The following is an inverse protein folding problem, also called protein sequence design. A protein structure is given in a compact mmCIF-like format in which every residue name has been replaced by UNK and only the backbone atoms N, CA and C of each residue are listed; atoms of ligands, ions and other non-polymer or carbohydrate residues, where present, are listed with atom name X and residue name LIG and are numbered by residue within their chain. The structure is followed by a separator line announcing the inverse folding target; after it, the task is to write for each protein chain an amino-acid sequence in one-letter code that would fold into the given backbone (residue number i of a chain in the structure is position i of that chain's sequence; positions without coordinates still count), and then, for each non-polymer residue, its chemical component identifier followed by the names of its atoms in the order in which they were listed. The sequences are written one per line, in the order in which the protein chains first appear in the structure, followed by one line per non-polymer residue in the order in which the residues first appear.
data_IF_587620887993
#
_entry.id   IF_587620887993
#
_cell.length_a   1.000
_cell.length_b   1.000
_cell.length_c   1.000
_cell.angle_alpha   90.00
_cell.angle_beta   90.00
_cell.angle_gamma   90.00
#
_symmetry.space_group_name_H-M   'P 1'
#
loop_
_entity.id
_entity.type
_entity.pdbx_description
1 polymer ?
#
# COMPACT_ATOMS: atom_id res chain seq x y z
N UNK A 1 -3.90 -5.53 -5.17
CA UNK A 1 -4.55 -4.94 -3.33
C UNK A 1 -6.12 -4.67 -3.70
N UNK A 2 -6.54 -3.86 -4.75
CA UNK A 2 -8.24 -3.55 -5.11
C UNK A 2 -8.89 -4.71 -5.28
N UNK A 3 -8.57 -5.64 -6.26
CA UNK A 3 -8.81 -7.14 -6.40
C UNK A 3 -9.52 -7.50 -4.69
N UNK A 4 -8.39 -7.28 -3.69
CA UNK A 4 -8.42 -8.10 -2.54
C UNK A 4 -9.54 -7.34 -2.07
N UNK A 5 -10.26 -6.06 -1.93
CA UNK A 5 -11.04 -5.22 -1.07
C UNK A 5 -12.57 -5.77 -1.68
N UNK A 6 -12.83 -6.08 -2.75
CA UNK A 6 -14.27 -6.32 -3.66
C UNK A 6 -14.98 -4.22 -4.06
N UNK A 7 -13.86 -3.42 -4.16
CA UNK A 7 -14.27 -2.26 -4.25
C UNK A 7 -14.64 -2.16 -5.26
N UNK A 8 -14.68 -2.88 -6.40
CA UNK A 8 -15.56 -3.02 -7.78
C UNK A 8 -15.16 -2.04 -9.03
N UNK A 9 -14.28 -1.12 -8.52
CA UNK A 9 -13.84 0.16 -9.00
C UNK A 9 -12.76 -0.02 -9.79
N UNK A 10 -12.46 0.17 -10.95
CA UNK A 10 -10.69 0.45 -11.54
C UNK A 10 -10.33 1.57 -11.18
N UNK A 11 -10.99 2.57 -10.54
CA UNK A 11 -11.29 3.88 -9.86
C UNK A 11 -10.08 3.86 -8.70
N UNK A 12 -9.77 2.76 -8.00
CA UNK A 12 -8.84 2.86 -6.87
C UNK A 12 -7.22 2.22 -7.73
N UNK A 13 -6.99 1.44 -8.72
CA UNK A 13 -6.07 0.88 -9.85
C UNK A 13 -5.79 2.42 -10.48
N UNK A 14 -6.57 3.50 -10.67
CA UNK A 14 -6.41 4.34 -11.83
C UNK A 14 -5.72 5.52 -10.55
N UNK A 15 -6.35 5.62 -9.22
CA UNK A 15 -5.89 6.55 -8.11
C UNK A 15 -4.46 5.82 -7.58
N UNK A 16 -4.35 4.35 -7.66
CA UNK A 16 -3.35 3.96 -7.59
C UNK A 16 -1.87 4.15 -8.06
N UNK A 17 -1.90 4.39 -9.86
CA UNK A 17 -1.58 4.21 -10.63
C UNK A 17 -0.08 5.61 -10.81
N UNK A 18 -0.34 6.24 -10.38
CA UNK A 18 0.81 7.03 -10.14
C UNK A 18 1.61 6.88 -9.20
N UNK A 19 1.63 5.59 -8.41
CA UNK A 19 2.78 5.40 -7.21
C UNK A 19 3.37 4.25 -7.66
N UNK A 20 3.39 4.34 -8.96
CA UNK A 20 4.43 3.11 -9.74
C UNK A 20 5.93 4.29 -9.58
N UNK A 21 7.10 2.53 -9.60
CA UNK A 21 8.40 3.65 -9.25
C UNK A 21 8.63 4.51 -7.85
N UNK A 22 7.28 4.26 -7.25
CA UNK A 22 7.25 5.32 -6.30
C UNK A 22 6.56 6.61 -6.86
N UNK A 23 6.69 7.68 -6.16
CA UNK A 23 5.25 8.74 -6.81
C UNK A 23 5.74 9.14 -8.15
N UNK A 24 5.31 8.40 -9.06
CA UNK A 24 5.79 8.38 -10.49
C UNK A 24 6.85 8.38 -10.82
N UNK A 25 7.66 7.53 -10.08
CA UNK A 25 9.00 7.34 -10.48
C UNK A 25 10.44 8.37 -9.80
N UNK A 26 9.51 9.35 -9.32
CA UNK A 26 10.16 10.21 -7.97
C UNK A 26 10.97 9.01 -7.02
N UNK A 27 11.80 8.06 -7.37
CA UNK A 27 12.27 7.15 -6.47
C UNK A 27 12.33 7.52 -5.02
N UNK A 28 13.07 8.48 -4.83
CA UNK A 28 13.57 9.12 -3.35
C UNK A 28 11.65 8.72 -2.65
N UNK A 29 11.17 8.99 -3.11
CA UNK A 29 9.52 8.86 -2.68
C UNK A 29 9.40 7.26 -2.22
N UNK A 30 8.25 7.49 -0.81
CA UNK A 30 8.25 6.14 -0.43
C UNK A 30 7.76 5.08 -1.68
N UNK A 31 7.84 3.78 -1.82
CA UNK A 31 7.49 2.72 -2.17
C UNK A 31 6.29 2.41 -2.77
N UNK A 32 5.72 2.48 -3.89
CA UNK A 32 4.13 2.34 -4.52
C UNK A 32 3.47 1.71 -3.20
N UNK A 33 3.91 0.47 -3.01
CA UNK A 33 3.26 -0.62 -2.07
C UNK A 33 3.20 0.29 -0.99
N UNK A 34 4.07 1.03 -0.13
CA UNK A 34 3.47 2.05 1.61
C UNK A 34 2.71 2.67 0.79
N UNK A 35 2.45 3.56 0.17
CA UNK A 35 1.98 4.42 -0.08
C UNK A 35 0.32 4.15 -0.64
N UNK A 36 0.04 2.73 -1.09
CA UNK A 36 -1.25 2.41 -1.15
C UNK A 36 -1.83 1.72 0.12
N UNK A 37 -0.93 1.13 0.58
CA UNK A 37 -1.10 0.28 1.95
C UNK A 37 -2.01 1.28 3.02
N UNK A 38 -1.42 2.78 2.71
CA UNK A 38 -1.55 4.19 3.90
C UNK A 38 -3.07 4.09 3.05
N UNK A 39 -3.56 4.30 2.04
CA UNK A 39 -4.31 4.51 1.45
C UNK A 39 -5.47 2.99 1.40
N UNK A 40 -5.26 2.22 1.58
CA UNK A 40 -6.16 0.96 2.25
C UNK A 40 -6.79 1.25 3.76
N UNK A 41 -5.24 1.32 4.41
CA UNK A 41 -5.80 2.09 5.82
C UNK A 41 -6.92 2.78 6.02
N UNK A 42 -6.72 3.99 5.06
CA UNK A 42 -8.05 5.13 5.07
C UNK A 42 -9.21 4.54 4.69
N UNK A 43 -9.20 3.53 3.71
CA UNK A 43 -10.73 3.27 3.23
C UNK A 43 -11.44 2.34 4.16
N UNK A 44 -10.62 1.35 4.28
CA UNK A 44 -10.76 0.39 5.56
C UNK A 44 -11.16 0.48 6.94
N UNK A 45 -10.93 1.46 7.34
CA UNK A 45 -11.22 2.56 8.43
C UNK A 45 -12.47 3.23 8.36
N UNK A 46 -12.61 3.61 7.31
CA UNK A 46 -13.67 4.78 7.01
C UNK A 46 -15.26 4.66 7.54
N UNK A 47 -15.50 5.58 8.14
CA UNK A 47 -16.63 5.83 8.76
C UNK A 47 -17.74 6.67 8.67
N UNK A 48 -18.87 6.84 9.33
CA UNK A 48 -19.65 8.11 8.89
C UNK A 48 -18.79 9.21 9.69
N UNK A 49 -19.07 10.60 8.85
CA UNK A 49 -18.53 11.71 9.32
C UNK A 49 -19.06 12.40 10.38
N UNK A 50 -20.72 12.22 10.54
CA UNK A 50 -21.82 12.73 11.17
C UNK A 50 -21.52 12.74 13.02
N UNK A 51 -20.51 11.08 13.62
CA UNK A 51 -19.91 11.00 14.59
C UNK A 51 -18.54 11.25 15.02
N UNK A 52 -18.14 12.28 15.19
CA UNK A 52 -16.67 12.85 15.60
C UNK A 52 -16.15 12.37 16.31
N UNK A 53 -16.57 11.12 17.11
CA UNK A 53 -15.82 10.67 18.13
C UNK A 53 -14.90 9.34 17.46
N UNK A 54 -16.31 8.34 16.55
CA UNK A 54 -16.20 7.46 15.54
C UNK A 54 -14.64 7.97 14.60
N UNK A 55 -15.34 9.32 14.25
CA UNK A 55 -14.10 9.77 13.24
C UNK A 55 -12.90 10.06 13.41
N UNK A 56 -12.71 10.69 14.94
CA UNK A 56 -11.52 10.81 15.57
C UNK A 56 -10.53 9.46 15.92
N UNK A 57 -11.50 8.63 16.53
CA UNK A 57 -11.07 7.35 16.59
C UNK A 57 -10.45 6.54 15.86
N UNK A 58 -11.30 6.52 14.41
CA UNK A 58 -10.76 5.90 13.38
C UNK A 58 -9.46 6.71 12.68
N UNK A 59 -9.32 7.84 12.60
CA UNK A 59 -8.01 8.60 12.24
C UNK A 59 -6.80 8.24 13.01
N UNK A 60 -7.25 8.08 14.46
CA UNK A 60 -5.80 7.46 15.35
C UNK A 60 -5.35 6.16 14.64
N UNK A 61 -6.37 5.22 14.82
CA UNK A 61 -6.14 3.95 14.47
C UNK A 61 -5.46 4.00 13.04
N UNK A 62 -5.87 4.47 12.13
CA UNK A 62 -5.39 4.50 10.73
C UNK A 62 -3.79 5.19 10.65
N UNK A 63 -3.39 5.66 11.77
CA UNK A 63 -2.35 6.42 11.77
C UNK A 63 -1.44 5.12 12.24
N UNK A 64 -1.68 4.54 13.14
CA UNK A 64 -0.85 3.76 14.39
C UNK A 64 -0.80 2.60 13.49
N UNK A 65 -1.50 2.01 12.97
CA UNK A 65 -1.19 1.01 11.84
C UNK A 65 -1.03 1.22 10.91
N UNK A 66 -0.71 2.45 9.79
CA UNK A 66 -0.02 2.78 8.92
C UNK A 66 1.29 2.80 9.44
N UNK A 67 1.37 3.06 10.94
CA UNK A 67 3.06 3.42 11.42
C UNK A 67 3.36 2.07 11.61
N UNK A 68 2.74 0.94 12.15
CA UNK A 68 3.02 -0.41 12.23
C UNK A 68 3.39 -1.05 10.97
N UNK A 69 2.71 -0.81 9.82
CA UNK A 69 2.72 -1.36 8.27
C UNK A 69 4.42 -0.48 8.03
N UNK A 70 4.95 0.64 7.96
CA UNK A 70 5.40 0.82 7.75
C UNK A 70 6.95 0.21 8.52
N UNK A 71 6.92 0.63 9.95
CA UNK A 71 7.60 -0.06 10.52
C UNK A 71 8.17 -1.49 9.99
N UNK A 72 7.49 -2.31 9.84
CA UNK A 72 7.34 -3.88 9.90
C UNK A 72 8.11 -4.08 8.35
N UNK A 73 7.48 -3.38 7.42
CA UNK A 73 8.27 -3.24 6.37
C UNK A 73 9.76 -2.75 6.09
N UNK A 74 10.10 -1.75 6.68
CA UNK A 74 11.26 -1.96 6.80
C UNK A 74 11.65 -2.54 7.32
N UNK A 75 11.89 -3.10 8.61
CA UNK A 75 12.23 -4.35 9.56
C UNK A 75 12.57 -5.71 8.32
N UNK A 76 11.74 -5.91 7.41
CA UNK A 76 11.47 -6.68 6.52
C UNK A 76 12.69 -6.51 5.75
N UNK A 77 12.55 -5.47 4.77
CA UNK A 77 13.30 -5.32 3.39
C UNK A 77 14.31 -4.13 3.89
N UNK A 78 14.79 -3.84 4.87
CA UNK A 78 15.56 -2.73 4.96
C UNK A 78 15.17 -1.17 4.77
N UNK A 79 14.29 -0.90 3.67
CA UNK A 79 14.13 0.71 3.36
C UNK A 79 13.21 0.92 3.12
N UNK A 80 12.38 2.07 2.93
CA UNK A 80 10.97 2.34 2.33
C UNK A 80 10.94 3.50 1.49
N UNK A 81 12.22 3.81 0.45
CA UNK A 81 11.77 4.49 -0.33
C UNK A 81 12.16 3.79 -1.67
N UNK A 82 11.70 3.68 -2.84
CA UNK A 82 11.77 2.66 -3.80
C UNK A 82 13.51 2.94 -4.49
N UNK A 83 14.12 3.65 -4.17
CA UNK A 83 15.49 3.16 -4.96
C UNK A 83 16.18 2.50 -3.80
N UNK A 84 16.05 2.73 -2.31
CA UNK A 84 16.68 1.89 -1.47
C UNK A 84 16.55 0.41 -1.98
N UNK A 85 15.38 0.10 -1.66
CA UNK A 85 14.61 -1.03 -2.14
C UNK A 85 14.88 -1.95 -3.38
N UNK A 86 15.02 -1.06 -4.44
CA UNK A 86 15.18 -1.77 -5.51
C UNK A 86 16.94 -1.73 -5.65
N UNK A 87 17.81 -1.02 -5.15
CA UNK A 87 19.12 -0.50 -5.34
C UNK A 87 19.58 -0.05 -6.85
N UNK A 88 18.48 0.37 -7.61
CA UNK A 88 18.57 1.00 -9.00
C UNK A 88 17.90 2.21 -9.60
N UNK A 89 18.92 3.46 -9.64
CA UNK A 89 18.23 4.48 -9.83
C UNK A 89 17.62 4.37 -11.58
N UNK A 90 16.30 4.23 -11.58
CA UNK A 90 15.46 4.05 -12.89
C UNK A 90 15.06 5.78 -13.22
N UNK A 91 15.62 6.95 -12.55
CA UNK A 91 15.62 8.14 -13.51
C UNK A 91 16.57 8.36 -14.52
N UNK A 92 18.11 7.26 -14.50
CA UNK A 92 18.20 6.93 -15.68
C UNK A 92 18.01 5.85 -16.46
N UNK A 93 17.54 6.63 -17.83
CA UNK A 93 16.98 5.75 -18.88
C UNK A 93 17.16 4.21 -18.98
N UNK A 94 18.55 4.22 -19.22
CA UNK A 94 19.28 2.95 -19.48
C UNK A 94 18.81 1.81 -18.18
N UNK A 95 18.99 2.19 -17.13
CA UNK A 95 18.82 1.53 -15.97
C UNK A 95 17.37 1.16 -15.88
N UNK A 96 16.25 2.05 -16.45
CA UNK A 96 14.79 1.97 -16.72
C UNK A 96 14.47 1.47 -17.17
N UNK A 97 15.04 0.69 -18.52
CA UNK A 97 15.41 0.01 -19.60
C UNK A 97 15.96 -1.41 -19.04
N UNK A 98 16.69 -1.56 -18.24
CA UNK A 98 17.23 -2.68 -17.83
C UNK A 98 16.48 -3.59 -16.61
N UNK A 99 15.60 -2.65 -15.60
CA UNK A 99 14.78 -2.77 -14.55
C UNK A 99 13.45 -3.31 -15.98
N UNK A 100 12.95 -2.88 -16.60
CA UNK A 100 11.79 -3.34 -17.25
C UNK A 100 12.01 -4.45 -18.46
N UNK A 101 12.97 -5.06 -19.01
CA UNK A 101 13.61 -5.77 -19.41
C UNK A 101 14.17 -7.50 -18.27
N UNK A 102 14.28 -6.95 -16.85
CA UNK A 102 14.53 -8.13 -16.33
C UNK A 102 13.87 -8.20 -15.42
N UNK A 103 13.99 -9.79 -14.63
CA UNK A 103 12.52 -10.15 -13.27
C UNK A 103 12.60 -9.75 -12.27
N UNK A 104 13.42 -7.94 -11.74
CA UNK A 104 13.43 -7.22 -10.80
C UNK A 104 12.14 -6.98 -10.52
N UNK A 105 10.89 -6.94 -10.94
CA UNK A 105 10.02 -6.46 -10.60
C UNK A 105 9.19 -7.78 -9.91
N UNK A 106 9.53 -8.88 -10.59
CA UNK A 106 9.06 -10.07 -9.58
C UNK A 106 9.23 -10.33 -8.70
N UNK A 107 11.20 -10.24 -8.80
CA UNK A 107 11.44 -10.85 -7.24
C UNK A 107 11.80 -9.53 -6.40
N UNK A 108 11.11 -8.43 -6.37
CA UNK A 108 11.58 -7.80 -5.00
C UNK A 108 9.90 -7.15 -4.93
N UNK A 109 9.29 -6.33 -5.98
CA UNK A 109 8.10 -5.80 -6.07
C UNK A 109 7.14 -6.50 -5.71
N UNK A 110 7.09 -8.04 -6.09
CA UNK A 110 5.86 -8.45 -5.68
C UNK A 110 6.38 -9.20 -4.27
N UNK A 111 7.24 -9.33 -3.88
CA UNK A 111 7.56 -10.02 -2.90
C UNK A 111 7.21 -8.80 -1.32
N UNK A 112 7.37 -7.30 -2.08
CA UNK A 112 6.66 -6.18 -1.28
C UNK A 112 4.85 -6.14 -1.24
N UNK A 113 4.80 -6.56 -2.40
CA UNK A 113 2.85 -6.39 -2.44
C UNK A 113 2.30 -7.69 -1.16
N UNK A 114 3.27 -8.59 -1.78
CA UNK A 114 2.89 -10.28 -0.64
C UNK A 114 2.81 -9.98 0.86
N UNK A 115 3.49 -9.28 1.06
CA UNK A 115 4.58 -8.48 2.95
C UNK A 115 2.72 -7.62 3.27
N UNK A 116 2.28 -6.29 2.16
CA UNK A 116 1.69 -6.03 2.46
C UNK A 116 -0.03 -5.80 2.56
N UNK A 117 -0.23 -7.10 1.71
CA UNK A 117 -1.39 -7.40 1.41
C UNK A 117 -1.87 -8.34 2.69
N UNK A 118 -0.81 -9.41 3.33
CA UNK A 118 -0.74 -9.70 4.38
C UNK A 118 -0.64 -9.13 5.73
N UNK A 119 0.09 -7.91 6.00
CA UNK A 119 0.02 -7.16 6.98
C UNK A 119 -1.36 -6.51 7.34
N UNK A 120 -1.74 -5.93 6.02
CA UNK A 120 -3.13 -5.19 6.03
C UNK A 120 -3.97 -6.22 6.67
N UNK A 121 -3.93 -7.89 6.33
CA UNK A 121 -4.76 -8.77 7.00
C UNK A 121 -4.93 -8.73 8.34
N UNK A 122 -3.55 -8.86 8.66
CA UNK A 122 -3.69 -8.96 9.97
C UNK A 122 -3.87 -7.55 10.50
N UNK A 123 -3.54 -6.33 10.31
CA UNK A 123 -3.89 -5.44 10.69
C UNK A 123 -5.79 -5.05 11.41
N UNK A 124 -6.07 -5.72 10.01
CA UNK A 124 -7.86 -5.42 9.88
C UNK A 124 -8.39 -6.12 10.78
N UNK A 125 -8.02 -7.72 10.85
CA UNK A 125 -8.69 -9.17 11.62
C UNK A 125 -8.46 -8.51 13.31
N UNK A 126 -6.99 -7.70 13.86
CA UNK A 126 -6.66 -7.69 15.50
C UNK A 126 -7.42 -5.84 15.19
N UNK A 127 -8.51 -5.75 14.61
CA UNK A 127 -9.78 -4.44 14.80
C UNK A 127 -10.87 -4.82 14.63
N UNK A 128 -11.06 -5.67 14.09
CA UNK A 128 -12.69 -6.49 14.07
C UNK A 128 -13.15 -6.13 12.99
N UNK A 129 -12.43 -5.75 11.90
CA UNK A 129 -12.84 -5.17 10.65
C UNK A 129 -12.31 -6.26 10.07
N UNK A 130 -13.87 -6.74 9.43
CA UNK A 130 -13.79 -7.58 7.78
C UNK A 130 -12.61 -7.03 6.87
N UNK A 131 -12.04 -7.95 6.87
CA UNK A 131 -11.68 -7.57 5.14
C UNK A 131 -12.70 -6.68 4.49
N UNK A 132 -13.26 -6.11 4.05
CA UNK A 132 -14.20 -5.68 3.18
C UNK A 132 -14.18 -6.69 2.19
N UNK A 133 -15.39 -7.26 2.80
CA UNK A 133 -15.88 -8.44 2.08
C UNK A 133 -17.09 -8.56 3.23
N UNK A 134 -18.29 -7.85 2.95
CA UNK A 134 -19.42 -8.02 3.13
C UNK A 134 -20.31 -6.33 2.97
N UNK A 135 -20.15 -6.31 1.46
CA UNK A 135 -21.34 -5.72 0.98
C UNK A 135 -21.71 -6.85 -0.33
N UNK A 136 -22.13 -7.47 0.08
CA UNK A 136 -22.96 -8.53 -0.74
C UNK A 136 -24.17 -8.53 0.10
N UNK A 137 -24.95 -7.91 -0.39
CA UNK A 137 -26.33 -7.55 -0.18
C UNK A 137 -27.31 -6.52 -1.54
N UNK A 138 -27.71 -7.68 -2.07
CA UNK A 138 -29.29 -7.81 -3.20
C UNK A 138 -27.80 -6.91 -4.81
#
# INVERSE_FOLDING_TARGET
MWESFELGSEDLLWAGIAFNGGIAGQQAAPCGVISSSAVSLGLGYRCDRGDKDKSKQARTDIRADAAEMVKGFRETFGAISCRDLLGIDTSDPVLAKQFRESEMHKEKCDKYMEYAVGKLYELYAKRGLGVPAEACGD
#
